data_IF_679362705306
#
_entry.id   IF_679362705306
#
_cell.length_a   1.000
_cell.length_b   1.000
_cell.length_c   1.000
_cell.angle_alpha   90.00
_cell.angle_beta   90.00
_cell.angle_gamma   90.00
#
_symmetry.space_group_name_H-M   'P 1'
#
loop_
_entity.id
_entity.type
_entity.pdbx_description
1 polymer ?
#
# COMPACT_ATOMS: atom_id res chain seq x y z
N UNK A 1 14.64 -19.36 -1.16
CA UNK A 1 14.17 -19.74 -1.94
C UNK A 1 12.82 -18.56 -2.07
N UNK A 2 12.54 -18.41 -2.99
CA UNK A 2 11.74 -17.36 -3.11
C UNK A 2 10.14 -18.08 -3.21
N UNK A 3 8.94 -17.27 -3.01
CA UNK A 3 7.56 -17.50 -3.27
C UNK A 3 7.44 -17.10 -4.39
N UNK A 4 7.00 -17.60 -5.81
CA UNK A 4 6.66 -17.53 -7.28
C UNK A 4 5.93 -18.21 -7.73
N UNK A 5 5.15 -17.29 -9.02
CA UNK A 5 4.71 -17.77 -10.13
C UNK A 5 3.16 -18.46 -9.22
N UNK A 6 2.38 -17.71 -8.58
CA UNK A 6 1.24 -18.18 -7.51
C UNK A 6 -0.25 -17.63 -8.92
N UNK A 7 -0.76 -17.92 -8.68
CA UNK A 7 -2.15 -17.57 -9.23
C UNK A 7 -3.23 -17.62 -7.80
N UNK A 8 -3.70 -17.01 -7.49
CA UNK A 8 -5.06 -16.79 -6.39
C UNK A 8 -6.24 -16.20 -6.84
N UNK A 9 -7.11 -16.64 -7.34
CA UNK A 9 -8.75 -16.71 -8.32
C UNK A 9 -9.97 -17.11 -7.60
N UNK A 10 -10.69 -16.09 -7.52
CA UNK A 10 -11.78 -16.38 -6.83
C UNK A 10 -12.34 -16.34 -5.16
N UNK A 11 -11.47 -15.98 -4.64
CA UNK A 11 -11.37 -16.29 -3.12
C UNK A 11 -12.07 -15.22 -2.82
N UNK A 12 -12.73 -15.34 -1.49
CA UNK A 12 -13.28 -14.65 -0.18
C UNK A 12 -12.77 -14.91 0.73
N UNK A 13 -12.15 -13.46 1.33
CA UNK A 13 -11.08 -13.83 3.28
C UNK A 13 -12.75 -13.28 4.00
N UNK A 14 -13.14 -13.67 5.17
CA UNK A 14 -13.94 -12.88 5.88
C UNK A 14 -13.39 -12.92 7.13
N UNK A 15 -13.30 -11.67 7.70
CA UNK A 15 -12.55 -11.28 8.94
C UNK A 15 -11.05 -11.41 9.34
N UNK A 16 -10.29 -11.51 8.28
CA UNK A 16 -8.69 -11.84 8.44
C UNK A 16 -8.28 -10.51 8.49
N UNK A 17 -6.96 -11.02 9.21
CA UNK A 17 -6.07 -9.91 9.38
C UNK A 17 -5.60 -8.96 8.34
N UNK A 18 -5.99 -9.60 6.82
CA UNK A 18 -5.75 -9.22 5.64
C UNK A 18 -6.26 -10.03 4.65
N UNK A 19 -7.25 -9.56 4.03
CA UNK A 19 -7.50 -10.47 2.25
C UNK A 19 -6.50 -10.80 1.60
N UNK A 20 -5.20 -9.90 1.12
CA UNK A 20 -4.83 -10.71 0.22
C UNK A 20 -2.63 -9.90 1.02
N UNK A 21 -2.09 -10.65 1.49
CA UNK A 21 -1.00 -10.14 2.20
C UNK A 21 0.12 -10.50 1.87
N UNK A 22 1.25 -10.16 1.65
CA UNK A 22 2.51 -10.25 1.37
C UNK A 22 3.74 -9.41 3.10
N UNK A 23 4.20 -10.70 3.19
CA UNK A 23 5.08 -10.30 4.27
C UNK A 23 4.05 -10.13 5.73
N UNK A 24 4.96 -10.53 7.02
CA UNK A 24 6.63 -9.34 7.05
C UNK A 24 7.60 -10.33 6.44
N UNK A 25 7.31 -11.52 6.57
CA UNK A 25 8.54 -12.78 6.45
C UNK A 25 8.78 -12.84 4.76
N UNK A 26 9.33 -11.88 4.29
CA UNK A 26 9.74 -12.03 2.84
C UNK A 26 11.11 -12.32 2.17
N UNK A 27 11.62 -12.25 3.15
CA UNK A 27 13.25 -12.79 2.74
C UNK A 27 13.66 -13.39 1.41
N UNK A 28 13.09 -14.59 0.74
CA UNK A 28 13.54 -15.21 -0.20
C UNK A 28 12.74 -14.31 -1.10
N UNK A 29 12.36 -13.26 -1.09
CA UNK A 29 11.66 -12.69 -2.29
C UNK A 29 10.25 -13.02 -2.87
N UNK A 30 9.04 -12.28 -3.40
CA UNK A 30 8.13 -12.56 -3.53
C UNK A 30 7.65 -12.28 -5.26
N UNK A 31 7.45 -12.94 -6.01
CA UNK A 31 7.72 -12.38 -7.60
C UNK A 31 6.33 -13.45 -8.37
N UNK A 32 5.92 -12.47 -9.34
CA UNK A 32 5.17 -13.06 -10.51
C UNK A 32 4.21 -13.67 -9.83
N UNK A 33 3.30 -12.51 -9.33
CA UNK A 33 1.87 -13.13 -8.46
C UNK A 33 0.63 -12.35 -9.26
N UNK A 34 -0.60 -13.38 -9.40
CA UNK A 34 -1.64 -12.91 -10.29
C UNK A 34 -2.49 -12.87 -8.51
N UNK A 35 -3.31 -12.20 -8.74
CA UNK A 35 -4.41 -12.39 -7.97
C UNK A 35 -5.67 -11.48 -8.46
N UNK A 36 -7.28 -11.93 -8.72
CA UNK A 36 -8.15 -11.52 -9.17
C UNK A 36 -9.10 -12.22 -8.82
N UNK A 37 -10.30 -11.92 -8.83
CA UNK A 37 -11.64 -11.48 -8.64
C UNK A 37 -11.76 -12.22 -7.24
N UNK A 38 -11.60 -11.41 -6.56
CA UNK A 38 -11.74 -11.85 -5.13
C UNK A 38 -13.04 -11.37 -4.34
N UNK A 39 -12.98 -11.43 -2.85
CA UNK A 39 -13.71 -10.74 -2.49
C UNK A 39 -13.47 -10.37 -0.68
N UNK A 40 -13.01 -9.58 -0.23
CA UNK A 40 -12.75 -9.32 1.46
C UNK A 40 -13.75 -8.32 1.77
N UNK A 41 -14.30 -8.91 3.09
CA UNK A 41 -15.23 -8.82 3.79
C UNK A 41 -14.95 -8.39 5.16
N UNK A 42 -15.09 -7.25 5.87
CA UNK A 42 -14.90 -7.26 7.05
C UNK A 42 -13.52 -7.54 7.77
N UNK A 43 -12.38 -7.33 6.71
CA UNK A 43 -11.15 -7.50 7.08
C UNK A 43 -10.33 -6.60 7.79
N UNK A 44 -9.10 -6.61 8.70
CA UNK A 44 -8.38 -5.42 9.14
C UNK A 44 -7.52 -4.65 7.75
N UNK A 45 -7.43 -5.39 6.53
CA UNK A 45 -6.91 -4.24 5.65
C UNK A 45 -7.01 -5.24 4.15
N UNK A 46 -7.20 -4.83 3.23
CA UNK A 46 -7.61 -5.42 1.74
C UNK A 46 -6.23 -5.87 0.99
N UNK A 47 -5.83 -5.03 0.64
CA UNK A 47 -4.40 -5.87 -0.22
C UNK A 47 -2.97 -5.21 0.99
N UNK A 48 -2.17 -5.85 1.36
CA UNK A 48 -1.48 -5.56 2.37
C UNK A 48 0.16 -6.16 2.09
N UNK A 49 0.74 -5.18 1.88
CA UNK A 49 2.37 -5.52 1.32
C UNK A 49 3.25 -4.74 3.04
N UNK A 50 3.65 -5.55 3.69
CA UNK A 50 4.50 -5.43 4.81
C UNK A 50 5.74 -5.81 4.86
N UNK A 51 7.22 -5.22 5.50
CA UNK A 51 7.99 -5.54 5.56
C UNK A 51 8.79 -4.73 6.79
N UNK A 52 9.74 -4.54 7.23
CA UNK A 52 10.93 -3.77 7.86
C UNK A 52 12.20 -4.49 7.59
N UNK A 53 13.07 -3.14 7.83
CA UNK A 53 14.72 -3.54 7.81
C UNK A 53 14.86 -5.04 8.83
N UNK A 54 15.94 -5.24 8.37
CA UNK A 54 16.72 -6.65 9.03
C UNK A 54 15.89 -7.89 8.21
N UNK A 55 14.64 -7.83 7.57
CA UNK A 55 14.14 -8.82 6.77
C UNK A 55 14.50 -9.17 5.26
N UNK A 56 15.15 -8.06 4.67
CA UNK A 56 15.17 -8.29 3.11
C UNK A 56 14.46 -8.48 2.48
N UNK A 57 15.00 -8.78 0.92
CA UNK A 57 14.01 -9.72 0.16
C UNK A 57 13.15 -8.56 -0.66
N UNK A 58 12.95 -8.77 -1.83
CA UNK A 58 12.19 -8.19 -2.91
C UNK A 58 10.95 -8.86 -3.52
N UNK A 59 9.85 -7.69 -3.56
CA UNK A 59 8.70 -8.02 -3.61
C UNK A 59 8.20 -7.65 -5.26
N UNK A 60 8.35 -8.17 -6.39
CA UNK A 60 7.84 -7.73 -7.45
C UNK A 60 7.06 -7.87 -8.56
N UNK A 61 6.77 -7.56 -9.63
CA UNK A 61 5.74 -8.31 -10.56
C UNK A 61 4.28 -8.95 -10.07
N UNK A 62 3.97 -8.04 -9.01
CA UNK A 62 2.02 -8.48 -8.23
C UNK A 62 1.56 -7.61 -9.65
N UNK A 63 0.54 -8.66 -9.79
CA UNK A 63 -0.45 -8.61 -10.50
C UNK A 63 -2.07 -8.62 -10.23
N UNK A 64 -3.14 -7.56 -9.53
CA UNK A 64 -3.58 -7.53 -8.91
C UNK A 64 -5.11 -6.90 -9.78
N UNK A 65 -5.96 -7.58 -10.23
CA UNK A 65 -7.40 -7.29 -10.80
C UNK A 65 -8.51 -7.77 -10.17
N UNK A 66 -9.41 -6.96 -10.39
CA UNK A 66 -11.46 -6.86 -9.80
C UNK A 66 -11.32 -7.27 -8.46
N UNK A 67 -10.98 -6.65 -7.29
CA UNK A 67 -11.23 -6.64 -6.24
C UNK A 67 -12.12 -6.29 -5.53
N UNK A 68 -13.42 -6.93 -4.77
CA UNK A 68 -14.45 -6.16 -4.16
C UNK A 68 -14.05 -6.20 -2.59
N UNK A 69 -14.12 -5.28 -1.74
CA UNK A 69 -14.09 -5.04 -0.58
C UNK A 69 -15.36 -4.02 0.36
N UNK A 70 -15.59 -4.43 1.31
CA UNK A 70 -16.59 -4.34 2.06
C UNK A 70 -16.45 -4.26 3.83
N UNK A 71 -16.68 -2.67 4.54
CA UNK A 71 -16.21 -2.84 6.12
C UNK A 71 -14.79 -3.25 6.12
N UNK A 72 -13.63 -2.62 5.71
CA UNK A 72 -12.17 -2.99 5.92
C UNK A 72 -12.01 -1.74 6.73
N UNK A 73 -11.32 -2.65 8.32
CA UNK A 73 -10.85 -1.75 9.47
C UNK A 73 -10.38 -0.73 9.12
N UNK A 74 -9.11 -0.89 8.37
CA UNK A 74 -8.28 -0.07 8.49
C UNK A 74 -7.92 0.52 6.68
N UNK A 75 -6.46 -0.02 6.07
CA UNK A 75 -6.53 0.35 4.64
C UNK A 75 -7.14 -0.85 3.56
N UNK A 76 -7.85 -0.01 2.53
CA UNK A 76 -7.99 -0.68 1.32
C UNK A 76 -6.90 -1.24 1.07
N UNK A 77 -5.64 -0.46 0.62
CA UNK A 77 -4.11 -1.11 0.10
C UNK A 77 -2.82 -0.04 1.11
N UNK A 78 -2.11 -1.04 1.65
CA UNK A 78 -0.91 -1.03 2.26
C UNK A 78 0.39 -1.21 1.74
N UNK A 79 1.05 -0.63 1.67
CA UNK A 79 2.70 -0.74 1.38
C UNK A 79 3.32 -0.18 2.63
N UNK A 80 3.73 -1.33 3.59
CA UNK A 80 4.58 -0.62 4.65
C UNK A 80 5.77 -1.38 5.46
N UNK A 81 6.94 -0.26 4.85
CA UNK A 81 8.46 -1.12 5.67
C UNK A 81 9.04 -0.72 6.71
N UNK A 82 7.78 -0.34 7.53
CA UNK A 82 8.31 0.08 9.12
C UNK A 82 7.38 -0.91 10.39
N UNK A 83 7.15 -1.81 9.26
CA UNK A 83 6.13 -3.11 10.09
C UNK A 83 6.75 -3.33 11.37
N UNK A 84 6.33 -3.04 12.36
CA UNK A 84 7.05 -3.37 14.01
C UNK A 84 6.13 -4.70 14.53
N UNK A 85 5.64 -5.60 13.47
CA UNK A 85 4.93 -6.24 14.62
C UNK A 85 3.81 -6.44 14.98
N UNK A 86 3.00 -5.12 14.77
CA UNK A 86 1.27 -5.33 15.60
C UNK A 86 0.62 -5.37 14.62
N UNK A 87 -0.43 -5.78 14.86
CA UNK A 87 -1.61 -5.77 13.67
C UNK A 87 -2.20 -4.04 13.18
N UNK A 88 -2.71 -4.09 12.23
CA UNK A 88 -3.39 -2.89 11.84
C UNK A 88 -4.12 -1.91 12.66
N UNK A 89 -4.86 -3.16 12.96
CA UNK A 89 -5.85 -2.19 14.57
C UNK A 89 -5.06 -2.11 15.74
N UNK A 90 -4.01 -2.62 16.22
CA UNK A 90 -3.59 -2.12 17.45
C UNK A 90 -2.55 -1.09 16.94
N UNK A 91 -1.84 -0.73 15.98
CA UNK A 91 -1.44 0.48 15.56
C UNK A 91 -2.84 1.15 15.27
N UNK A 92 -3.86 1.53 15.15
CA UNK A 92 -4.96 1.95 15.35
C UNK A 92 -4.97 2.78 16.11
N UNK A 93 -5.25 1.49 17.50
CA UNK A 93 -5.38 1.78 18.98
C UNK A 93 -4.68 2.47 19.26
N UNK A 94 -3.40 2.51 19.57
CA UNK A 94 -2.40 3.51 20.12
C UNK A 94 -2.31 4.80 19.71
N UNK A 95 -2.66 5.17 18.44
CA UNK A 95 -2.46 6.83 18.26
C UNK A 95 -1.37 6.75 17.49
N UNK A 96 -0.70 6.05 17.36
CA UNK A 96 0.73 5.93 16.79
C UNK A 96 0.96 5.86 14.99
N UNK A 97 0.18 6.50 14.02
CA UNK A 97 0.14 6.62 13.09
C UNK A 97 1.79 7.92 12.77
N UNK A 98 1.58 8.76 13.44
CA UNK A 98 2.68 9.73 13.41
C UNK A 98 3.71 10.55 13.92
N UNK A 99 3.93 9.25 15.07
CA UNK A 99 4.96 9.60 15.48
C UNK A 99 6.27 9.25 14.63
N UNK A 100 7.06 10.80 13.97
CA UNK A 100 8.30 11.26 13.13
C UNK A 100 9.02 10.06 13.99
N UNK A 101 9.21 8.71 13.44
CA UNK A 101 10.39 8.14 13.63
C UNK A 101 11.66 8.91 12.89
N UNK A 102 12.62 9.38 13.25
CA UNK A 102 13.67 9.73 12.94
C UNK A 102 14.19 9.16 11.64
N UNK A 103 14.00 10.19 10.58
CA UNK A 103 14.63 9.88 9.12
C UNK A 103 15.60 9.08 9.51
N UNK A 104 16.88 8.35 9.47
CA UNK A 104 17.43 7.82 9.48
C UNK A 104 17.91 7.19 8.12
N UNK A 105 18.29 7.76 7.18
CA UNK A 105 18.84 6.72 6.20
C UNK A 105 20.21 5.91 6.26
N UNK A 106 19.83 4.47 5.42
CA UNK A 106 20.81 3.41 6.25
C UNK A 106 21.27 3.09 4.79
N UNK A 107 22.37 2.59 4.60
CA UNK A 107 22.94 1.91 3.46
C UNK A 107 22.07 0.85 3.01
N UNK A 108 22.30 0.48 1.69
CA UNK A 108 21.20 -0.70 1.29
C UNK A 108 22.12 -1.97 1.22
N UNK A 109 21.90 -2.66 1.58
CA UNK A 109 21.92 -4.27 1.57
C UNK A 109 20.60 -5.56 1.42
N UNK A 110 21.77 -6.45 1.94
CA UNK A 110 20.72 -7.62 1.42
C UNK A 110 19.35 -7.82 2.43
N UNK A 111 19.96 -7.10 3.90
CA UNK A 111 18.51 -6.87 5.06
C UNK A 111 17.74 -6.17 4.15
N UNK A 112 17.56 -4.99 3.12
CA UNK A 112 17.15 -3.81 2.81
C UNK A 112 16.12 -4.59 2.51
N UNK A 113 14.35 -4.51 2.60
CA UNK A 113 13.29 -5.00 2.01
C UNK A 113 12.86 -3.83 0.91
N UNK A 114 12.15 -4.32 -0.44
CA UNK A 114 12.16 -3.58 -1.70
C UNK A 114 10.48 -4.26 -1.76
N UNK A 115 9.98 -3.32 -2.45
CA UNK A 115 8.62 -3.32 -3.02
C UNK A 115 8.60 -2.75 -4.45
N UNK A 116 8.45 -3.34 -5.41
CA UNK A 116 8.51 -2.26 -6.58
C UNK A 116 7.78 -3.16 -7.71
N UNK A 117 7.11 -2.71 -8.34
CA UNK A 117 6.81 -3.28 -10.14
C UNK A 117 5.16 -3.82 -9.50
N UNK A 118 4.39 -3.65 -9.17
CA UNK A 118 3.20 -3.43 -8.66
C UNK A 118 1.74 -3.14 -9.33
N UNK A 119 1.01 -3.75 -10.45
CA UNK A 119 -0.33 -3.43 -10.87
C UNK A 119 -1.37 -3.88 -10.51
N UNK A 120 -2.12 -2.62 -9.75
CA UNK A 120 -3.11 -3.10 -9.06
C UNK A 120 -4.89 -2.42 -9.97
N UNK A 121 -5.56 -2.92 -10.38
CA UNK A 121 -6.65 -2.52 -10.97
C UNK A 121 -8.04 -2.78 -10.54
N UNK A 122 -8.97 -2.09 -11.16
CA UNK A 122 -10.42 -2.55 -10.07
C UNK A 122 -10.32 -2.88 -9.18
N UNK A 123 -10.29 -1.75 -8.15
CA UNK A 123 -10.61 -2.10 -6.62
C UNK A 123 -11.75 -0.92 -5.93
N UNK A 124 -13.11 -1.67 -5.99
CA UNK A 124 -13.87 -1.66 -5.46
C UNK A 124 -14.49 -1.69 -3.95
N UNK A 125 -14.09 -0.30 -3.14
CA UNK A 125 -13.81 -0.73 -1.27
C UNK A 125 -15.60 0.10 -0.93
N UNK A 126 -16.52 -0.28 -0.18
CA UNK A 126 -17.82 0.32 0.15
C UNK A 126 -17.08 1.25 1.18
N UNK A 127 -16.65 0.69 2.11
CA UNK A 127 -16.16 1.16 3.04
C UNK A 127 -14.93 0.87 3.78
N UNK A 128 -14.28 1.78 4.52
CA UNK A 128 -12.79 1.73 5.01
C UNK A 128 -12.57 2.91 5.55
N UNK A 129 -11.39 3.05 6.69
CA UNK A 129 -10.95 3.81 7.63
C UNK A 129 -9.99 4.55 6.51
N UNK A 130 -9.10 4.10 5.57
CA UNK A 130 -8.05 4.98 4.49
C UNK A 130 -8.42 4.04 3.51
N UNK A 131 -8.01 4.86 2.39
CA UNK A 131 -7.89 4.42 1.23
C UNK A 131 -6.94 3.61 0.66
N UNK A 132 -5.71 4.28 0.64
CA UNK A 132 -4.13 3.91 0.44
C UNK A 132 -3.71 4.40 1.85
N UNK A 133 -2.15 3.55 1.65
CA UNK A 133 -1.56 3.93 2.46
C UNK A 133 0.20 3.36 1.95
N UNK A 134 0.83 4.01 2.03
CA UNK A 134 2.69 4.39 1.41
C UNK A 134 3.52 4.83 2.53
N UNK A 135 4.34 3.93 2.84
CA UNK A 135 5.60 4.03 3.76
C UNK A 135 6.48 3.69 3.76
N UNK A 136 7.08 4.02 2.38
CA UNK A 136 8.84 3.76 2.14
C UNK A 136 9.75 3.59 3.28
N UNK A 137 11.03 3.64 2.91
CA UNK A 137 11.99 3.63 3.29
C UNK A 137 12.92 4.65 2.39
N UNK A 138 13.72 5.65 3.37
CA UNK A 138 14.63 6.63 2.51
C UNK A 138 15.67 6.23 1.90
N UNK A 139 16.25 4.95 1.76
CA UNK A 139 16.90 5.02 1.48
C UNK A 139 16.68 3.79 0.07
N UNK A 140 15.30 3.23 0.34
CA UNK A 140 14.82 1.95 -0.28
C UNK A 140 13.27 2.31 -0.50
N UNK A 141 12.54 3.37 -1.08
CA UNK A 141 11.22 3.87 -1.48
C UNK A 141 10.48 2.90 -2.38
N UNK A 142 8.94 2.62 -1.67
CA UNK A 142 8.03 1.88 -2.16
C UNK A 142 8.17 2.50 -4.08
N UNK A 143 8.51 1.27 -5.18
CA UNK A 143 8.60 2.01 -6.38
C UNK A 143 7.78 1.49 -7.46
N UNK A 144 7.72 2.42 -8.52
CA UNK A 144 6.76 1.75 -9.62
C UNK A 144 5.65 0.99 -9.61
N UNK A 145 4.57 1.75 -8.42
CA UNK A 145 3.16 0.87 -8.76
C UNK A 145 2.59 1.89 -8.95
N UNK A 146 1.42 1.43 -9.57
CA UNK A 146 0.09 1.38 -10.43
C UNK A 146 -0.76 0.55 -9.79
N UNK A 147 -1.66 2.02 -9.87
CA UNK A 147 -3.10 2.10 -9.33
C UNK A 147 -4.18 2.30 -10.26
N UNK A 148 -5.01 1.72 -10.90
CA UNK A 148 -6.02 2.27 -11.83
C UNK A 148 -7.15 1.60 -11.33
N UNK A 149 -8.26 2.36 -11.66
CA UNK A 149 -9.88 2.11 -11.76
C UNK A 149 -10.14 1.74 -10.42
N UNK A 150 -9.86 2.87 -9.39
CA UNK A 150 -9.93 2.22 -8.01
C UNK A 150 -10.62 3.26 -6.99
N UNK A 151 -11.82 2.76 -6.65
CA UNK A 151 -13.00 3.09 -6.12
C UNK A 151 -13.33 3.69 -4.70
N UNK A 152 -13.05 4.03 -3.92
CA UNK A 152 -13.79 3.82 -2.39
C UNK A 152 -14.96 5.01 -1.97
N UNK A 153 -15.77 4.27 -1.38
CA UNK A 153 -17.13 5.08 -1.40
C UNK A 153 -17.31 5.87 -0.04
N UNK A 154 -16.73 5.48 0.77
CA UNK A 154 -16.64 6.43 2.34
C UNK A 154 -15.63 5.81 3.02
N UNK A 155 -14.91 6.67 2.81
CA UNK A 155 -13.27 6.67 3.90
C UNK A 155 -13.14 7.62 4.98
N UNK A 156 -12.45 7.45 6.05
CA UNK A 156 -12.15 8.61 6.76
C UNK A 156 -10.89 9.22 5.94
N UNK A 157 -10.03 8.97 5.84
CA UNK A 157 -8.70 9.43 5.18
C UNK A 157 -9.04 8.81 3.37
N UNK A 158 -8.41 9.71 3.05
CA UNK A 158 -7.96 9.41 1.24
C UNK A 158 -6.44 8.80 1.07
N UNK A 159 -5.61 9.05 0.42
CA UNK A 159 -5.04 8.39 0.14
C UNK A 159 -3.84 8.75 0.49
N UNK A 160 -2.77 8.15 1.53
CA UNK A 160 -1.20 9.19 1.97
C UNK A 160 -0.13 8.49 1.30
N UNK A 161 0.66 9.23 1.13
CA UNK A 161 2.15 8.79 0.32
C UNK A 161 3.02 8.96 1.16
N UNK A 162 4.12 8.25 1.42
CA UNK A 162 5.31 9.04 2.10
C UNK A 162 6.43 7.75 1.34
N UNK A 163 7.75 8.53 1.16
CA UNK A 163 8.87 7.81 0.23
C UNK A 163 8.21 6.91 -0.51
N UNK A 164 8.06 7.29 -2.03
CA UNK A 164 8.00 6.13 -2.92
C UNK A 164 8.38 6.77 -4.38
N UNK A 165 8.92 6.63 -5.20
CA UNK A 165 9.11 6.91 -6.79
C UNK A 165 8.55 5.89 -7.69
N UNK A 166 7.90 6.85 -8.42
CA UNK A 166 6.81 6.03 -9.39
C UNK A 166 5.79 5.66 -8.99
N UNK A 167 5.06 6.55 -8.12
CA UNK A 167 3.73 5.67 -8.10
C UNK A 167 2.46 6.76 -9.22
N UNK A 168 2.09 5.83 -9.84
CA UNK A 168 0.84 6.23 -10.77
C UNK A 168 -0.42 5.67 -10.39
N UNK A 169 -1.66 6.52 -10.28
CA UNK A 169 -3.07 6.70 -10.01
C UNK A 169 -3.81 7.75 -10.86
N UNK A 170 -4.20 6.41 -11.61
CA UNK A 170 -5.58 6.33 -12.83
C UNK A 170 -7.25 6.27 -12.75
N UNK A 171 -7.64 7.07 -12.92
CA UNK A 171 -8.90 7.34 -12.94
C UNK A 171 -9.71 6.82 -11.31
N UNK A 172 -9.09 7.57 -10.16
CA UNK A 172 -9.10 7.30 -8.58
C UNK A 172 -10.14 7.84 -8.74
N UNK A 173 -11.11 7.22 -7.25
CA UNK A 173 -12.14 8.32 -6.83
C UNK A 173 -12.41 7.71 -5.52
N UNK A 174 -12.55 8.58 -4.68
CA UNK A 174 -12.03 8.52 -2.99
C UNK A 174 -13.05 9.71 -2.66
N UNK A 175 -14.17 9.09 -1.79
CA UNK A 175 -14.64 9.68 -1.05
C UNK A 175 -14.11 9.50 0.33
N UNK A 176 -13.72 10.90 0.93
CA UNK A 176 -13.00 10.83 2.22
C UNK A 176 -13.47 12.00 3.12
N UNK A 177 -13.92 11.55 4.53
CA UNK A 177 -13.69 13.05 5.06
C UNK A 177 -12.89 14.13 5.76
N UNK A 178 -11.50 13.65 4.84
CA UNK A 178 -10.61 14.48 4.90
C UNK A 178 -10.32 14.90 3.16
N UNK A 179 -8.93 15.18 2.95
CA UNK A 179 -8.40 15.26 1.99
C UNK A 179 -8.47 13.98 0.97
N UNK A 180 -8.32 14.06 -0.25
CA UNK A 180 -8.50 12.41 -0.69
C UNK A 180 -7.02 12.21 -1.20
N UNK A 181 -5.44 12.94 -1.09
CA UNK A 181 -4.89 13.03 -1.56
C UNK A 181 -3.83 13.77 -0.49
N UNK A 182 -2.90 13.07 0.36
CA UNK A 182 -1.63 13.57 0.99
C UNK A 182 0.00 12.91 0.19
N UNK A 183 0.28 13.38 0.13
CA UNK A 183 1.92 12.87 -0.33
C UNK A 183 3.21 13.70 0.05
N UNK A 184 4.37 13.64 0.40
CA UNK A 184 5.55 13.51 0.82
C UNK A 184 6.50 13.32 0.90
N UNK A 185 7.76 13.62 0.79
CA UNK A 185 9.20 12.96 0.49
C UNK A 185 9.10 11.98 -0.77
N UNK A 186 8.53 12.35 -1.67
CA UNK A 186 8.56 11.04 -3.23
C UNK A 186 8.57 12.02 -4.30
N UNK A 187 8.46 11.07 -5.27
CA UNK A 187 9.36 11.07 -6.51
C UNK A 187 8.38 10.69 -7.54
N UNK A 188 8.16 11.37 -8.89
CA UNK A 188 7.54 10.69 -9.87
C UNK A 188 6.09 10.09 -9.51
N UNK A 189 5.61 10.63 -9.02
CA UNK A 189 3.90 10.83 -8.45
C UNK A 189 3.02 11.50 -9.59
N UNK A 190 2.06 10.48 -10.22
CA UNK A 190 1.15 10.55 -11.44
C UNK A 190 -0.23 10.49 -10.22
N UNK A 191 -1.10 11.52 -10.65
CA UNK A 191 -2.74 11.59 -9.93
C UNK A 191 -3.41 11.94 -10.62
N UNK A 192 -4.01 11.16 -11.84
CA UNK A 192 -4.78 11.40 -12.63
C UNK A 192 -4.20 12.15 -13.77
N UNK A 193 -4.05 12.36 -14.94
CA UNK A 193 -2.97 12.96 -15.64
C UNK A 193 -1.82 14.07 -15.28
N UNK A 194 -1.97 14.60 -14.39
CA UNK A 194 -0.74 15.44 -13.51
C UNK A 194 0.56 14.52 -12.76
N UNK A 195 1.44 14.94 -13.71
CA UNK A 195 2.70 14.26 -12.57
C UNK A 195 3.50 15.37 -12.21
N UNK A 196 4.02 14.90 -10.82
CA UNK A 196 4.91 15.74 -9.50
C UNK A 196 6.13 14.88 -9.39
N UNK A 197 7.53 15.65 -10.32
CA UNK A 197 7.99 15.02 -10.07
C UNK A 197 9.12 14.74 -8.99
N UNK A 198 8.37 15.83 -7.97
CA UNK A 198 9.58 15.80 -6.60
C UNK A 198 8.32 16.57 -5.51
N UNK A 199 8.44 16.11 -4.80
CA UNK A 199 7.16 16.08 -3.42
C UNK A 199 8.24 16.11 -2.15
N UNK A 200 8.48 17.11 -1.68
CA UNK A 200 9.13 17.46 -0.64
C UNK A 200 8.51 16.68 1.08
N UNK A 201 9.72 17.59 1.64
CA UNK A 201 9.05 17.04 3.38
C UNK A 201 7.70 17.93 3.77
N UNK A 202 7.65 19.08 2.79
CA UNK A 202 6.52 19.74 3.34
C UNK A 202 4.89 19.41 2.55
N UNK A 203 5.52 18.10 1.80
CA UNK A 203 4.34 17.70 0.89
C UNK A 203 2.80 18.69 0.40
N UNK A 204 2.12 17.61 -0.43
CA UNK A 204 1.02 18.34 -1.12
C UNK A 204 -0.13 17.51 -0.66
N UNK A 205 -1.25 18.21 -0.99
CA UNK A 205 -2.77 17.75 -0.53
C UNK A 205 -3.58 18.18 -1.94
N UNK A 206 -4.40 17.14 -2.09
CA UNK A 206 -5.20 17.18 -3.49
C UNK A 206 -6.77 16.95 -2.80
N UNK A 207 -7.36 17.40 -3.43
CA UNK A 207 -9.22 17.17 -3.40
C UNK A 207 -9.52 17.01 -4.77
N UNK A 208 -9.86 15.46 -5.20
CA UNK A 208 -10.37 15.36 -6.67
C UNK A 208 -11.56 14.39 -6.70
#
# INVERSE_FOLDING_TARGET
>A
IPCENVIVNGCTVFKGHGGFVVGSEMSGGVKNIKVSDCQFLGTDVGLRFKSTRGRGGVVENIYIDNMSMFDIQTDVITFDLYYGGKSAVEVLNDGDETKSQKVQKFKVDETTPCFRNIDINHVICRTARRAAYFNGLPEMPVSNIHIKNMEVNNAEYGIVINRTDGVKLENIKVSAKTHTFDAKNSKNVTVNDKTYKKIDEKGITLDF
#
